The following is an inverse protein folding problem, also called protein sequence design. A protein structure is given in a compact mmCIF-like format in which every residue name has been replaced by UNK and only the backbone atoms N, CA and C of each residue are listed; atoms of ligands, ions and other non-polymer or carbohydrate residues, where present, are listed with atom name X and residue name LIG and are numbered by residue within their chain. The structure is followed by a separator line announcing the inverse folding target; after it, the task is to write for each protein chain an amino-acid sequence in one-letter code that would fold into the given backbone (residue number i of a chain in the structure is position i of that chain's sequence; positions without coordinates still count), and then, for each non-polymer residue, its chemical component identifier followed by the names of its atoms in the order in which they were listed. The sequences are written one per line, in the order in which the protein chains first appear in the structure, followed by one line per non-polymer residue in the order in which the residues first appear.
data_IF_515734713264
#
_entry.id   IF_515734713264
#
_cell.length_a   1.000
_cell.length_b   1.000
_cell.length_c   1.000
_cell.angle_alpha   90.00
_cell.angle_beta   90.00
_cell.angle_gamma   90.00
#
_symmetry.space_group_name_H-M   'P 1'
#
loop_
_entity.id
_entity.type
_entity.pdbx_description
1 polymer ?
#
# COMPACT_ATOMS: atom_id res chain seq x y z
N UNK A 1 -9.47 -6.69 7.48
CA UNK A 1 -8.71 -7.99 6.67
C UNK A 1 -7.36 -8.99 7.59
N UNK A 2 -6.90 -8.83 8.84
CA UNK A 2 -6.36 -10.06 9.69
C UNK A 2 -7.44 -10.92 10.00
N UNK A 3 -8.73 -10.52 10.67
CA UNK A 3 -9.89 -11.43 10.86
C UNK A 3 -10.17 -12.60 9.63
N UNK A 4 -9.58 -12.01 8.38
CA UNK A 4 -9.97 -13.25 7.37
C UNK A 4 -8.65 -14.47 7.40
N UNK A 5 -7.69 -13.77 7.60
CA UNK A 5 -6.32 -15.09 7.58
C UNK A 5 -6.54 -15.95 9.17
N UNK A 6 -6.68 -15.02 9.78
CA UNK A 6 -7.16 -15.66 10.76
C UNK A 6 -8.29 -17.30 10.79
N UNK A 7 -9.42 -16.63 10.59
CA UNK A 7 -10.29 -17.88 10.39
C UNK A 7 -9.77 -18.72 8.93
N UNK A 8 -8.87 -18.82 8.14
CA UNK A 8 -8.65 -19.79 6.93
C UNK A 8 -7.42 -20.24 7.25
N UNK A 9 -6.31 -19.31 7.65
CA UNK A 9 -5.04 -19.64 8.24
C UNK A 9 -4.77 -19.44 9.58
N UNK A 10 -5.43 -20.39 10.27
CA UNK A 10 -5.24 -20.37 12.20
C UNK A 10 -3.71 -20.50 12.51
N UNK A 11 -2.84 -21.43 11.64
CA UNK A 11 -1.31 -21.61 12.01
C UNK A 11 -0.24 -20.66 11.32
N UNK A 12 -1.00 -19.65 10.43
CA UNK A 12 0.22 -18.80 9.93
C UNK A 12 -0.02 -17.73 11.09
N UNK A 13 1.13 -17.22 11.57
CA UNK A 13 1.50 -16.00 12.42
C UNK A 13 1.76 -15.30 11.45
N UNK A 14 1.19 -13.90 11.26
CA UNK A 14 1.33 -12.95 10.42
C UNK A 14 1.55 -11.55 11.05
N UNK A 15 2.62 -10.93 11.03
CA UNK A 15 3.14 -9.50 11.69
C UNK A 15 2.68 -8.76 10.45
N UNK A 16 2.45 -7.44 10.98
CA UNK A 16 1.95 -6.26 9.72
C UNK A 16 3.39 -5.37 10.89
N UNK A 17 4.42 -4.63 9.23
CA UNK A 17 5.25 -4.21 9.53
C UNK A 17 5.05 -2.85 8.66
N UNK A 18 4.68 -1.11 9.08
CA UNK A 18 4.67 -0.72 8.05
C UNK A 18 5.86 0.30 7.93
N UNK A 19 6.08 0.40 7.19
CA UNK A 19 7.93 1.25 6.28
C UNK A 19 7.51 2.40 5.80
N UNK A 20 8.85 3.44 6.26
CA UNK A 20 8.23 5.38 5.84
C UNK A 20 7.51 5.22 4.30
N UNK A 21 7.92 4.22 3.53
CA UNK A 21 7.47 5.41 1.97
C UNK A 21 7.80 3.47 1.38
N UNK A 22 7.34 4.02 -0.02
CA UNK A 22 7.29 2.60 -0.87
C UNK A 22 8.55 2.16 -1.11
N UNK A 23 9.39 2.47 -1.06
CA UNK A 23 10.37 2.32 -1.84
C UNK A 23 11.68 1.53 -0.47
N UNK A 24 10.99 2.17 0.83
CA UNK A 24 11.53 0.84 1.48
C UNK A 24 10.91 -0.02 1.93
N UNK A 25 9.85 -0.53 1.95
CA UNK A 25 9.11 -1.50 1.55
C UNK A 25 9.71 -2.81 0.30
N UNK A 26 9.95 -2.21 -0.90
CA UNK A 26 10.63 -2.94 -1.76
C UNK A 26 11.89 -3.39 -1.42
N UNK A 27 12.57 -2.38 -0.48
CA UNK A 27 14.05 -2.82 -0.33
C UNK A 27 14.27 -4.33 1.04
N UNK A 28 13.39 -4.07 1.80
CA UNK A 28 13.13 -5.02 3.12
C UNK A 28 12.37 -6.45 2.38
N UNK A 29 11.85 -6.19 1.10
CA UNK A 29 11.39 -7.39 0.34
C UNK A 29 12.32 -7.95 -0.38
N UNK A 30 13.29 -7.08 -1.21
CA UNK A 30 14.62 -7.72 -1.86
C UNK A 30 15.42 -8.20 -1.00
N UNK A 31 15.93 -7.71 0.65
CA UNK A 31 16.81 -8.12 1.44
C UNK A 31 16.34 -9.11 1.93
N UNK A 32 14.84 -9.66 2.01
CA UNK A 32 14.30 -10.60 2.74
C UNK A 32 14.37 -10.38 4.44
N UNK A 33 13.95 -9.46 4.69
CA UNK A 33 13.37 -9.01 5.99
C UNK A 33 12.26 -8.87 6.25
N UNK A 34 11.19 -9.18 5.03
CA UNK A 34 9.74 -9.55 5.40
C UNK A 34 9.54 -10.56 3.77
N UNK A 35 8.81 -11.19 4.18
CA UNK A 35 8.22 -12.02 2.82
C UNK A 35 7.32 -11.30 1.93
N UNK A 36 6.70 -10.09 1.93
CA UNK A 36 5.25 -9.61 0.89
C UNK A 36 6.25 -8.03 1.22
N UNK A 37 5.11 -7.15 0.47
CA UNK A 37 5.23 -6.06 0.55
C UNK A 37 3.95 -5.52 0.20
N UNK A 38 3.30 -4.52 0.41
CA UNK A 38 2.45 -3.56 -0.37
C UNK A 38 3.15 -2.31 -0.48
N UNK A 39 2.74 -1.80 -1.96
CA UNK A 39 3.63 -0.72 -2.79
C UNK A 39 3.19 -0.24 -3.71
N UNK A 40 3.20 1.51 -3.70
CA UNK A 40 2.90 2.15 -5.03
C UNK A 40 3.70 1.33 -6.27
N UNK A 41 3.34 1.31 -7.60
CA UNK A 41 4.37 1.08 -8.52
C UNK A 41 4.21 2.22 -9.34
N UNK A 42 5.64 2.25 -10.33
CA UNK A 42 6.38 1.07 -10.41
C UNK A 42 7.27 0.48 -9.71
N UNK A 43 7.54 -0.71 -9.80
CA UNK A 43 8.84 -1.00 -8.84
C UNK A 43 10.28 -0.51 -9.15
N UNK A 44 10.71 -0.24 -8.50
CA UNK A 44 12.46 1.03 -8.65
C UNK A 44 13.54 -0.40 -8.11
N UNK A 45 12.94 -1.36 -7.37
CA UNK A 45 13.93 -2.69 -7.01
C UNK A 45 14.38 -3.88 -7.89
N UNK A 46 15.47 -4.03 -8.17
CA UNK A 46 15.72 -4.58 -9.58
C UNK A 46 15.00 -6.48 -8.73
N UNK A 47 14.75 -7.22 -9.17
CA UNK A 47 14.85 -8.69 -9.01
C UNK A 47 13.08 -8.82 -8.25
N UNK A 48 12.41 -7.92 -8.07
CA UNK A 48 11.46 -7.74 -7.56
C UNK A 48 9.98 -8.42 -8.57
N UNK A 49 8.78 -8.43 -8.37
CA UNK A 49 8.07 -9.60 -9.18
C UNK A 49 6.40 -8.91 -8.55
N UNK A 50 5.73 -7.68 -9.09
CA UNK A 50 4.82 -6.97 -8.38
C UNK A 50 3.34 -8.00 -9.10
N UNK A 51 2.11 -8.48 -8.60
CA UNK A 51 0.91 -8.30 -8.79
C UNK A 51 0.31 -6.90 -8.38
N UNK A 52 -0.50 -6.73 -9.48
CA UNK A 52 -1.47 -5.12 -9.18
C UNK A 52 -2.53 -5.73 -8.59
N UNK A 53 -3.10 -5.22 -7.48
CA UNK A 53 -3.57 -5.46 -6.46
C UNK A 53 -5.25 -5.05 -6.68
N UNK A 54 -4.98 -3.38 -6.40
CA UNK A 54 -5.98 -1.90 -6.69
C UNK A 54 -5.48 -0.92 -7.09
N UNK A 55 -6.18 -0.45 -7.88
CA UNK A 55 -5.90 1.25 -8.19
C UNK A 55 -6.96 2.17 -7.46
N UNK A 56 -5.71 3.40 -7.12
CA UNK A 56 -6.78 4.42 -6.21
C UNK A 56 -6.28 5.48 -6.84
N UNK A 57 -7.61 6.17 -6.72
CA UNK A 57 -7.49 8.02 -7.41
C UNK A 57 -7.25 8.67 -6.18
N UNK A 58 -6.67 9.63 -6.60
CA UNK A 58 -6.60 10.59 -5.61
C UNK A 58 -7.70 11.75 -5.20
N UNK A 59 -8.31 12.00 -4.06
CA UNK A 59 -8.57 12.83 -4.01
C UNK A 59 -8.03 13.99 -3.07
N UNK A 60 -8.37 15.22 -2.99
CA UNK A 60 -7.79 16.61 -3.16
C UNK A 60 -8.93 16.50 -1.48
N UNK A 61 -8.23 16.95 -0.16
CA UNK A 61 -9.03 16.49 1.23
C UNK A 61 -8.84 18.30 1.06
N UNK A 62 -9.82 19.15 1.78
CA UNK A 62 -9.69 20.61 2.12
C UNK A 62 -10.27 20.90 3.20
N UNK A 63 -10.66 22.26 3.66
CA UNK A 63 -11.42 22.77 4.35
C UNK A 63 -12.66 23.47 3.87
N UNK A 64 -14.11 22.56 4.32
CA UNK A 64 -15.01 22.83 3.82
C UNK A 64 -15.00 23.80 3.21
N UNK A 65 -15.31 25.31 4.26
CA UNK A 65 -15.17 26.35 3.90
C UNK A 65 -14.42 27.08 2.78
N UNK A 66 -13.37 26.34 2.09
CA UNK A 66 -12.49 26.47 0.95
C UNK A 66 -12.80 26.99 -0.12
N UNK A 67 -12.72 27.71 -0.83
CA UNK A 67 -13.61 27.97 -2.22
C UNK A 67 -13.99 26.96 -3.23
N UNK A 68 -12.62 26.06 -3.64
CA UNK A 68 -12.63 24.93 -3.72
C UNK A 68 -13.90 24.13 -3.87
N UNK A 69 -14.21 23.88 -2.33
CA UNK A 69 -14.38 22.87 -1.54
C UNK A 69 -15.66 21.93 -2.05
N UNK A 70 -16.11 22.55 -2.85
CA UNK A 70 -17.38 22.04 -3.68
C UNK A 70 -16.97 21.50 -5.39
N UNK A 71 -15.96 21.88 -5.99
CA UNK A 71 -15.92 22.07 -7.23
C UNK A 71 -14.94 20.18 -7.82
N UNK A 72 -15.46 20.04 -8.59
CA UNK A 72 -14.95 18.87 -9.25
C UNK A 72 -13.64 18.77 -9.67
N UNK A 73 -12.59 17.65 -9.62
CA UNK A 73 -11.13 17.66 -9.72
C UNK A 73 -11.77 17.76 -11.46
N UNK A 74 -11.21 18.91 -11.88
CA UNK A 74 -11.10 18.38 -13.56
C UNK A 74 -9.91 17.07 -13.82
N UNK A 75 -10.25 16.22 -14.34
CA UNK A 75 -9.03 15.65 -15.33
C UNK A 75 -8.34 16.13 -16.69
#
# INVERSE_FOLDING_TARGET
MLNLFSAHFPLLEIKIVELPNPVQVQLSVANEQIDLGLSVLPLVSEGLIANQYTQADYTILMNREHHLAGQKASN
#
